data_IF_864214541621
#
_entry.id   IF_864214541621
#
_cell.length_a   1.000
_cell.length_b   1.000
_cell.length_c   1.000
_cell.angle_alpha   90.00
_cell.angle_beta   90.00
_cell.angle_gamma   90.00
#
_symmetry.space_group_name_H-M   'P 1'
#
loop_
_entity.id
_entity.type
_entity.pdbx_description
1 polymer ?
#
# COMPACT_ATOMS: atom_id res chain seq x y z
N UNK A 1 -10.90 -4.54 40.87
CA UNK A 1 -11.95 -4.00 40.00
C UNK A 1 -11.78 -3.55 38.43
N UNK A 2 -10.10 -3.96 38.35
CA UNK A 2 -9.55 -3.63 36.98
C UNK A 2 -10.37 -4.79 36.24
N UNK A 3 -10.06 -6.34 36.92
CA UNK A 3 -10.02 -7.21 36.22
C UNK A 3 -11.45 -7.67 36.33
N UNK A 4 -12.15 -7.11 36.85
CA UNK A 4 -13.91 -7.76 36.81
C UNK A 4 -14.57 -7.11 35.01
N UNK A 5 -13.88 -6.00 34.78
CA UNK A 5 -14.01 -5.36 33.36
C UNK A 5 -13.68 -6.31 32.31
N UNK A 6 -12.26 -6.79 32.96
CA UNK A 6 -11.55 -7.48 31.32
C UNK A 6 -12.62 -9.21 31.51
N UNK A 7 -12.64 -9.29 32.87
CA UNK A 7 -13.19 -11.10 32.45
C UNK A 7 -14.71 -10.91 31.72
N UNK A 8 -14.98 -10.06 30.70
CA UNK A 8 -16.27 -10.22 29.95
C UNK A 8 -15.46 -11.05 28.50
N UNK A 9 -16.22 -11.83 28.05
CA UNK A 9 -15.50 -12.81 26.93
C UNK A 9 -15.02 -12.09 25.80
N UNK A 10 -15.76 -11.31 25.49
CA UNK A 10 -15.83 -10.20 24.18
C UNK A 10 -14.81 -9.34 24.42
N UNK A 11 -14.25 -8.55 25.99
CA UNK A 11 -13.28 -7.53 26.07
C UNK A 11 -12.14 -8.85 25.56
N UNK A 12 -11.80 -9.67 26.84
CA UNK A 12 -10.49 -10.57 26.52
C UNK A 12 -10.37 -10.43 25.47
N UNK A 13 -11.34 -11.36 24.25
CA UNK A 13 -10.84 -11.81 22.69
C UNK A 13 -10.05 -10.38 22.35
N UNK A 14 -10.54 -9.29 22.36
CA UNK A 14 -10.35 -7.69 21.31
C UNK A 14 -8.87 -7.29 21.90
N UNK A 15 -8.73 -7.99 23.48
CA UNK A 15 -7.30 -7.73 24.12
C UNK A 15 -6.65 -9.12 23.18
N UNK A 16 -6.97 -10.14 23.15
CA UNK A 16 -5.50 -11.22 22.70
C UNK A 16 -5.36 -11.17 21.30
N UNK A 17 -6.68 -10.81 20.55
CA UNK A 17 -6.58 -10.47 19.09
C UNK A 17 -5.92 -9.09 18.59
N UNK A 18 -6.05 -8.05 19.31
CA UNK A 18 -4.96 -6.73 18.60
C UNK A 18 -3.95 -6.75 19.57
N UNK A 19 -3.34 -7.57 20.67
CA UNK A 19 -2.55 -7.87 20.53
C UNK A 19 -1.65 -8.64 19.85
N UNK A 20 -1.96 -9.78 19.76
CA UNK A 20 -1.55 -10.99 18.53
C UNK A 20 -1.09 -10.24 17.37
N UNK A 21 -2.11 -9.10 16.79
CA UNK A 21 -2.41 -8.24 15.68
C UNK A 21 -1.17 -7.16 15.63
N UNK A 22 -0.83 -6.66 16.86
CA UNK A 22 -0.03 -5.72 16.79
C UNK A 22 1.53 -6.68 16.78
N UNK A 23 1.89 -7.10 17.47
CA UNK A 23 2.66 -8.20 17.90
C UNK A 23 3.34 -8.67 16.67
N UNK A 24 2.42 -9.43 15.49
CA UNK A 24 2.98 -9.37 13.70
C UNK A 24 3.13 -8.61 13.01
N UNK A 25 2.22 -7.11 13.70
CA UNK A 25 2.59 -6.03 12.70
C UNK A 25 4.05 -5.12 12.87
N UNK A 26 4.37 -5.61 14.08
CA UNK A 26 5.67 -5.02 14.68
C UNK A 26 7.56 -5.94 14.14
N UNK A 27 6.92 -7.33 14.03
CA UNK A 27 7.31 -8.30 13.31
C UNK A 27 7.42 -8.38 12.33
N UNK A 28 6.63 -7.69 11.26
CA UNK A 28 6.57 -7.47 9.79
C UNK A 28 7.45 -6.39 9.95
N UNK A 29 7.00 -5.06 10.31
CA UNK A 29 7.64 -3.75 10.25
C UNK A 29 9.38 -4.07 10.85
N UNK A 30 9.74 -4.76 11.62
CA UNK A 30 11.28 -4.73 11.84
C UNK A 30 11.70 -5.71 11.29
N UNK A 31 11.18 -6.56 9.80
CA UNK A 31 11.99 -7.31 8.89
C UNK A 31 12.10 -6.30 7.54
N UNK A 32 10.91 -5.39 7.92
CA UNK A 32 10.76 -4.89 6.37
C UNK A 32 12.25 -3.13 7.11
N UNK A 33 12.18 -3.24 7.61
CA UNK A 33 13.64 -2.17 8.57
C UNK A 33 14.43 -2.92 8.18
N UNK A 34 14.73 -3.95 8.52
CA UNK A 34 16.16 -4.98 8.28
C UNK A 34 16.43 -4.78 6.75
N UNK A 35 15.57 -5.37 6.09
CA UNK A 35 15.54 -5.86 4.47
C UNK A 35 15.66 -4.15 3.73
N UNK A 36 15.33 -2.84 4.48
CA UNK A 36 15.82 -1.53 4.25
C UNK A 36 17.10 -1.30 4.58
N UNK A 37 17.52 -1.89 5.58
CA UNK A 37 18.73 -1.65 5.89
C UNK A 37 20.15 -1.47 5.30
N UNK A 38 20.17 -2.94 4.56
CA UNK A 38 20.06 -4.17 4.11
C UNK A 38 20.23 -3.57 2.37
N UNK A 39 19.61 -2.83 1.98
CA UNK A 39 19.73 -1.72 0.64
C UNK A 39 19.17 -2.56 -0.38
N UNK A 40 18.55 -3.93 -0.27
CA UNK A 40 17.90 -5.09 -1.06
C UNK A 40 16.59 -4.02 -1.59
N UNK A 41 16.13 -3.85 -1.06
CA UNK A 41 14.65 -2.79 -1.56
C UNK A 41 14.65 -1.58 -1.77
N UNK A 42 14.57 -1.01 -3.08
CA UNK A 42 14.26 0.58 -3.49
C UNK A 42 12.95 0.85 -2.65
N UNK A 43 13.72 2.28 -2.81
CA UNK A 43 13.54 3.36 -1.46
C UNK A 43 11.96 3.63 -1.61
N UNK A 44 10.96 3.74 -2.54
CA UNK A 44 10.18 4.62 -3.32
C UNK A 44 9.13 3.28 -2.97
N UNK A 45 9.06 2.04 -2.84
CA UNK A 45 7.72 0.87 -2.06
C UNK A 45 7.72 0.91 -1.19
N UNK A 46 8.93 0.91 -0.20
CA UNK A 46 8.87 0.75 1.08
C UNK A 46 8.17 1.85 2.17
N UNK A 47 8.05 3.14 1.69
CA UNK A 47 7.20 3.93 2.29
C UNK A 47 5.98 3.94 2.37
N UNK A 48 5.75 3.31 1.16
CA UNK A 48 3.77 3.10 0.82
C UNK A 48 3.71 1.95 1.99
N UNK A 49 4.40 0.91 2.24
CA UNK A 49 4.22 -0.48 2.76
C UNK A 49 4.44 0.00 4.65
N UNK A 50 5.41 0.68 4.88
CA UNK A 50 5.67 1.25 6.62
C UNK A 50 3.99 1.80 6.45
N UNK A 51 3.71 3.06 6.14
CA UNK A 51 2.57 3.84 6.20
C UNK A 51 1.39 3.36 6.13
N UNK A 52 1.21 1.81 5.85
CA UNK A 52 0.09 1.00 5.45
C UNK A 52 0.67 0.32 6.78
N UNK A 53 1.42 -0.14 6.86
CA UNK A 53 1.71 -1.10 8.39
C UNK A 53 1.34 -0.09 9.70
N UNK A 54 1.43 0.87 9.56
CA UNK A 54 1.30 2.03 10.88
C UNK A 54 -0.50 2.70 11.49
N UNK A 55 -0.60 2.09 9.68
CA UNK A 55 -2.46 2.00 9.63
C UNK A 55 -2.88 1.15 10.18
N UNK A 56 -2.59 -0.50 9.86
CA UNK A 56 -2.77 -1.70 11.07
C UNK A 56 -2.83 -1.59 12.13
N UNK A 57 -1.69 -1.33 13.14
CA UNK A 57 -1.26 -0.83 14.29
C UNK A 57 -1.79 0.01 15.03
N UNK A 58 -2.81 1.40 14.12
CA UNK A 58 -3.47 2.43 14.53
C UNK A 58 -4.93 1.57 14.82
N UNK A 59 -5.56 0.65 13.83
CA UNK A 59 -6.72 -0.18 13.78
C UNK A 59 -6.63 -0.77 15.12
N UNK A 60 -5.49 -1.56 15.26
CA UNK A 60 -5.54 -2.33 16.27
C UNK A 60 -5.28 -1.86 18.00
N UNK A 61 -4.86 -0.62 17.79
CA UNK A 61 -4.40 0.52 19.35
C UNK A 61 -6.56 1.11 19.08
N UNK A 62 -6.61 1.03 17.98
CA UNK A 62 -8.49 1.91 18.34
C UNK A 62 -9.17 0.33 18.71
N UNK A 63 -9.25 -0.59 18.49
CA UNK A 63 -10.06 -1.32 18.91
C UNK A 63 -9.64 -1.95 20.38
N UNK A 64 -8.16 -1.61 21.07
CA UNK A 64 -8.02 -1.45 22.07
C UNK A 64 -8.48 -0.57 23.49
N UNK A 65 -8.29 0.51 22.45
CA UNK A 65 -8.88 1.76 23.40
C UNK A 65 -10.45 1.67 23.87
N UNK A 66 -11.00 0.84 23.32
CA UNK A 66 -12.57 0.53 23.45
C UNK A 66 -12.75 -0.03 24.42
N UNK A 67 -11.53 -1.20 24.91
CA UNK A 67 -11.48 -1.81 26.33
C UNK A 67 -11.52 -1.38 27.23
N UNK A 68 -10.61 0.11 27.51
CA UNK A 68 -10.47 0.54 28.42
C UNK A 68 -12.15 1.17 29.24
N UNK A 69 -11.96 1.52 30.56
CA UNK A 69 -13.15 2.11 31.44
C UNK A 69 -13.49 3.43 30.64
N UNK A 70 -14.92 3.73 30.36
CA UNK A 70 -15.31 5.10 29.36
C UNK A 70 -14.94 6.01 30.78
N UNK A 71 -14.22 6.94 30.14
CA UNK A 71 -13.86 8.11 30.77
C UNK A 71 -14.29 9.68 29.56
N UNK A 72 -14.83 10.23 30.31
CA UNK A 72 -15.39 12.04 29.51
C UNK A 72 -14.45 11.94 28.18
N UNK A 73 -12.66 12.01 28.45
CA UNK A 73 -11.53 12.41 27.87
C UNK A 73 -11.30 10.95 26.59
N UNK A 74 -11.50 9.68 27.34
CA UNK A 74 -11.18 8.63 26.95
C UNK A 74 -12.55 8.41 25.54
N UNK A 75 -13.72 8.95 25.84
CA UNK A 75 -14.77 8.78 25.08
C UNK A 75 -14.33 9.09 23.68
N UNK A 76 -14.12 10.63 23.96
CA UNK A 76 -13.77 11.72 23.02
C UNK A 76 -12.61 10.68 22.05
N UNK A 77 -11.52 10.39 22.53
CA UNK A 77 -10.35 10.02 21.94
C UNK A 77 -10.82 8.25 21.21
N UNK A 78 -11.91 7.73 22.32
CA UNK A 78 -12.23 6.50 21.26
C UNK A 78 -13.02 6.92 19.96
N UNK A 79 -14.02 7.74 19.92
CA UNK A 79 -14.66 8.19 18.95
C UNK A 79 -13.62 8.66 17.31
N UNK A 80 -12.87 9.67 18.28
CA UNK A 80 -11.84 10.19 17.02
C UNK A 80 -11.02 9.38 16.40
N UNK A 81 -10.24 8.14 17.40
CA UNK A 81 -9.46 7.57 17.15
C UNK A 81 -10.05 6.25 16.01
N UNK A 82 -11.28 5.81 16.13
CA UNK A 82 -11.81 5.09 15.50
C UNK A 82 -12.10 5.21 13.56
N UNK A 83 -12.25 6.46 13.94
CA UNK A 83 -12.95 7.26 12.17
C UNK A 83 -11.51 7.22 11.95
N UNK A 84 -10.27 8.27 12.60
CA UNK A 84 -9.15 8.51 11.81
C UNK A 84 -8.46 6.91 11.47
N UNK A 85 -8.30 6.06 12.55
CA UNK A 85 -7.78 5.06 11.64
C UNK A 85 -8.46 4.26 10.78
N UNK A 86 -9.57 4.20 10.36
CA UNK A 86 -10.34 3.53 9.19
C UNK A 86 -9.64 4.48 7.89
N UNK A 87 -10.03 6.31 8.41
CA UNK A 87 -9.13 6.81 7.01
C UNK A 87 -7.80 6.76 7.05
N UNK A 88 -7.42 6.54 7.61
CA UNK A 88 -5.82 6.14 7.50
C UNK A 88 -5.36 4.83 6.48
N UNK A 89 -6.32 3.65 7.10
CA UNK A 89 -5.77 2.69 6.67
C UNK A 89 -6.69 2.42 5.20
N UNK A 90 -7.45 2.92 5.03
CA UNK A 90 -8.06 3.11 3.62
C UNK A 90 -7.78 4.17 2.83
N UNK A 91 -6.96 5.48 3.69
CA UNK A 91 -6.56 6.13 2.59
C UNK A 91 -5.09 5.49 2.25
N UNK A 92 -4.42 4.35 3.32
CA UNK A 92 -2.91 4.10 2.65
C UNK A 92 -3.24 2.97 1.69
N UNK A 93 -4.54 2.44 1.60
CA UNK A 93 -5.08 1.32 0.96
C UNK A 93 -5.04 2.36 -0.95
N UNK A 94 -6.05 3.36 -0.63
CA UNK A 94 -6.07 4.27 -2.03
C UNK A 94 -4.49 4.61 -2.52
N UNK A 95 -3.86 4.98 -1.43
CA UNK A 95 -2.42 5.24 -1.70
C UNK A 95 -1.22 4.23 -2.52
N UNK A 96 -2.03 3.23 -2.12
CA UNK A 96 -1.37 1.56 -2.56
C UNK A 96 -1.81 1.73 -3.96
N UNK A 97 -2.77 1.73 -4.32
CA UNK A 97 -3.87 1.46 -5.89
C UNK A 97 -2.90 2.87 -6.49
N UNK A 98 -2.93 4.05 -5.95
CA UNK A 98 -2.63 5.25 -6.67
C UNK A 98 -0.94 5.38 -7.08
N UNK A 99 0.37 4.17 -5.80
CA UNK A 99 1.24 4.19 -6.52
C UNK A 99 1.82 3.17 -7.64
N UNK A 100 1.10 2.24 -7.69
CA UNK A 100 0.90 1.04 -8.82
C UNK A 100 0.86 1.68 -9.81
N UNK A 101 -0.43 2.70 -9.92
CA UNK A 101 -0.86 3.02 -11.02
C UNK A 101 0.17 4.22 -11.80
N UNK A 102 0.78 4.67 -11.36
CA UNK A 102 1.66 6.34 -11.11
C UNK A 102 3.21 5.20 -12.06
N UNK A 103 3.25 3.71 -11.42
CA UNK A 103 4.39 3.13 -11.37
C UNK A 103 3.72 2.26 -12.99
N UNK A 104 2.44 2.11 -13.51
CA UNK A 104 2.32 1.61 -14.63
C UNK A 104 2.01 3.18 -15.54
N UNK A 105 1.84 3.76 -15.68
CA UNK A 105 2.16 5.53 -16.09
C UNK A 105 3.53 5.85 -16.71
N UNK A 106 4.25 5.29 -15.84
CA UNK A 106 5.73 5.86 -15.76
C UNK A 106 6.77 4.63 -16.60
N UNK A 107 6.27 4.09 -17.31
CA UNK A 107 6.55 3.28 -18.57
C UNK A 107 7.31 4.15 -19.59
N UNK A 108 7.06 5.49 -19.18
CA UNK A 108 8.02 6.41 -19.68
C UNK A 108 9.18 7.43 -18.92
N UNK A 109 9.42 7.46 -17.97
CA UNK A 109 10.62 7.74 -17.01
C UNK A 109 10.11 8.68 -15.53
N UNK A 110 8.60 8.27 -15.18
CA UNK A 110 7.89 9.56 -14.38
C UNK A 110 8.60 8.54 -12.87
N UNK A 111 9.02 9.02 -11.68
CA UNK A 111 8.94 8.42 -10.09
C UNK A 111 7.79 9.37 -9.56
N UNK A 112 6.88 8.30 -9.18
CA UNK A 112 5.84 9.02 -8.10
C UNK A 112 7.09 9.57 -6.53
N UNK A 113 6.92 11.23 -6.37
CA UNK A 113 7.74 11.33 -5.27
C UNK A 113 7.31 10.88 -3.89
N UNK A 114 8.17 9.93 -3.28
CA UNK A 114 7.74 9.77 -1.76
C UNK A 114 6.96 10.93 -0.76
N UNK A 115 7.84 12.35 -1.10
CA UNK A 115 7.22 13.28 -0.47
C UNK A 115 5.32 13.65 -0.80
N UNK A 116 5.07 13.61 -1.85
CA UNK A 116 3.29 13.35 -2.46
C UNK A 116 2.77 12.21 -2.00
N UNK A 117 3.93 11.19 -1.69
CA UNK A 117 2.97 9.94 -0.92
C UNK A 117 2.45 10.75 0.28
N UNK A 118 3.54 10.75 0.82
CA UNK A 118 3.32 11.43 2.81
C UNK A 118 2.10 12.35 2.28
N UNK A 119 2.41 13.78 1.66
CA UNK A 119 0.98 14.93 2.04
C UNK A 119 0.15 13.91 1.69
N UNK A 120 -0.25 13.28 0.81
CA UNK A 120 -1.55 12.65 0.53
C UNK A 120 -2.15 12.22 1.47
N UNK A 121 -1.39 11.09 2.26
CA UNK A 121 -1.72 10.32 3.39
C UNK A 121 -2.08 11.53 4.34
N UNK A 122 -1.26 12.52 4.88
CA UNK A 122 -1.64 13.19 5.73
C UNK A 122 -2.68 14.41 5.50
N UNK A 123 -3.02 14.43 3.75
CA UNK A 123 -3.98 15.35 3.76
C UNK A 123 -5.41 14.56 3.59
N UNK A 124 -5.40 13.22 3.64
CA UNK A 124 -6.94 12.02 4.27
C UNK A 124 -6.98 12.04 5.06
N UNK A 125 -5.96 12.13 6.16
CA UNK A 125 -6.17 11.90 7.43
C UNK A 125 -6.57 13.40 8.31
N UNK A 126 -6.16 14.61 7.43
CA UNK A 126 -6.68 15.59 8.36
C UNK A 126 -7.99 16.23 8.03
N UNK A 127 -8.35 15.91 6.63
CA UNK A 127 -9.87 15.95 6.28
C UNK A 127 -10.36 15.34 7.13
N UNK A 128 -10.38 14.20 7.46
CA UNK A 128 -11.32 13.10 8.99
C UNK A 128 -10.91 13.81 10.22
N UNK A 129 -9.40 14.40 10.60
CA UNK A 129 -9.35 14.99 12.18
C UNK A 129 -9.81 16.47 11.86
N UNK A 130 -10.58 16.99 11.11
CA UNK A 130 -11.24 18.53 10.59
C UNK A 130 -12.47 18.05 10.88
N UNK A 131 -13.12 16.92 10.17
CA UNK A 131 -14.58 16.79 10.30
C UNK A 131 -14.79 16.86 12.16
N UNK A 132 -13.97 15.87 12.17
CA UNK A 132 -14.51 15.62 14.09
C UNK A 132 -13.94 17.20 14.77
N UNK A 133 -13.02 17.18 14.35
CA UNK A 133 -12.59 18.44 15.44
C UNK A 133 -13.66 19.67 15.10
N UNK A 134 -14.49 20.18 13.89
CA UNK A 134 -15.65 20.43 13.98
C UNK A 134 -16.70 20.12 14.54
N UNK A 135 -16.85 18.83 14.45
CA UNK A 135 -18.16 18.24 15.13
C UNK A 135 -17.84 18.86 17.24
N UNK A 136 -16.60 18.75 17.24
CA UNK A 136 -16.20 19.22 18.71
C UNK A 136 -17.04 20.68 19.38
N UNK A 137 -16.74 21.25 17.87
CA UNK A 137 -16.67 22.60 18.29
C UNK A 137 -17.67 23.34 18.38
N UNK A 138 -19.09 22.21 17.57
CA UNK A 138 -20.39 22.40 17.96
C UNK A 138 -20.98 21.84 18.55
N UNK A 139 -20.65 20.95 19.12
CA UNK A 139 -21.28 20.17 20.35
C UNK A 139 -19.90 19.44 20.74
N UNK A 140 -19.46 20.01 22.03
CA UNK A 140 -18.77 19.46 22.85
C UNK A 140 -19.24 18.15 23.39
N UNK A 141 -18.11 16.91 23.77
CA UNK A 141 -18.76 15.41 24.07
C UNK A 141 -19.35 15.44 25.63
N UNK A 142 -20.60 16.06 26.26
CA UNK A 142 -20.61 16.00 27.81
C UNK A 142 -20.73 14.96 28.39
N UNK A 143 -20.87 13.82 27.81
CA UNK A 143 -21.62 12.23 27.65
C UNK A 143 -21.19 11.35 27.19
N UNK A 144 -20.75 10.01 27.93
CA UNK A 144 -19.95 9.20 26.61
C UNK A 144 -21.13 8.40 26.08
N UNK A 145 -22.03 9.07 25.39
CA UNK A 145 -23.68 8.06 24.77
C UNK A 145 -22.97 8.70 23.10
N UNK A 146 -23.01 7.23 22.40
CA UNK A 146 -22.69 7.55 20.67
C UNK A 146 -24.02 7.35 20.06
N UNK A 147 -24.24 8.45 18.94
CA UNK A 147 -25.50 9.14 18.74
C UNK A 147 -25.11 8.55 17.66
N UNK A 148 -26.15 7.39 17.22
CA UNK A 148 -26.21 6.90 16.16
C UNK A 148 -26.19 7.71 14.69
N UNK A 149 -26.77 8.02 14.48
CA UNK A 149 -26.69 9.43 13.23
C UNK A 149 -25.32 10.07 12.93
N UNK A 150 -24.96 10.84 14.16
CA UNK A 150 -23.71 11.83 14.19
C UNK A 150 -22.62 10.52 13.49
N UNK A 151 -22.48 9.28 14.50
CA UNK A 151 -21.27 8.47 14.60
C UNK A 151 -20.98 7.77 13.06
N UNK A 152 -22.79 7.85 12.31
CA UNK A 152 -22.38 7.10 11.13
C UNK A 152 -21.88 8.36 9.88
N UNK A 153 -22.17 9.89 10.36
CA UNK A 153 -22.23 10.58 9.20
C UNK A 153 -20.43 10.73 9.29
N UNK A 154 -19.93 10.68 10.64
CA UNK A 154 -18.56 10.75 10.31
C UNK A 154 -17.99 9.87 9.78
N UNK A 155 -18.48 8.66 9.63
CA UNK A 155 -18.34 7.21 8.98
C UNK A 155 -18.01 7.35 7.56
N UNK A 156 -18.96 8.22 6.78
CA UNK A 156 -19.49 8.43 5.49
C UNK A 156 -17.98 8.91 4.62
N UNK A 157 -17.16 9.82 5.20
CA UNK A 157 -15.81 9.78 4.97
C UNK A 157 -15.14 8.72 4.28
N UNK A 158 -14.16 8.14 5.33
CA UNK A 158 -13.52 6.24 5.62
C UNK A 158 -14.29 5.50 4.72
N UNK A 159 -16.23 5.46 4.45
CA UNK A 159 -16.33 4.70 3.40
C UNK A 159 -16.23 4.95 1.68
N UNK A 160 -16.18 6.76 1.82
CA UNK A 160 -15.76 7.39 0.41
C UNK A 160 -14.50 7.11 0.05
N UNK A 161 -13.46 6.99 0.83
CA UNK A 161 -11.83 6.60 0.40
C UNK A 161 -12.00 5.34 0.01
N UNK A 162 -12.16 3.99 0.80
CA UNK A 162 -12.34 2.56 0.66
C UNK A 162 -13.47 2.58 -0.91
N UNK A 163 -14.14 3.22 -1.28
CA UNK A 163 -14.64 2.92 -2.15
C UNK A 163 -13.88 3.67 -3.43
N UNK A 164 -13.29 5.16 -3.26
CA UNK A 164 -12.22 5.92 -4.07
C UNK A 164 -11.15 4.52 -4.05
N UNK A 165 -10.80 3.69 -3.21
CA UNK A 165 -9.71 2.62 -3.24
C UNK A 165 -10.03 1.39 -3.64
N UNK A 166 -10.96 0.68 -3.39
CA UNK A 166 -11.58 -0.04 -4.88
C UNK A 166 -11.55 0.28 -6.37
N UNK A 167 -12.08 1.67 -6.37
CA UNK A 167 -12.20 2.04 -7.81
C UNK A 167 -10.69 2.11 -8.14
N UNK A 168 -9.46 2.43 -7.58
CA UNK A 168 -8.06 2.60 -8.12
C UNK A 168 -7.86 1.13 -7.87
N UNK A 169 -7.93 0.33 -7.12
CA UNK A 169 -8.18 -0.91 -7.18
C UNK A 169 -8.23 -2.19 -8.58
N UNK A 170 -9.29 -1.40 -8.96
CA UNK A 170 -9.93 -1.85 -10.16
C UNK A 170 -9.50 -1.53 -11.25
N UNK A 171 -8.99 -0.46 -11.59
CA UNK A 171 -8.14 0.33 -12.50
C UNK A 171 -6.64 -0.27 -12.70
N UNK A 172 -6.32 -0.72 -11.43
CA UNK A 172 -4.69 -1.12 -11.66
C UNK A 172 -4.31 -2.68 -11.48
N UNK A 173 -5.59 -2.95 -11.85
CA UNK A 173 -5.89 -4.71 -11.93
C UNK A 173 -5.07 -5.25 -13.08
N UNK A 174 -5.31 -5.02 -13.86
CA UNK A 174 -4.81 -5.84 -15.08
C UNK A 174 -3.03 -5.22 -15.53
N UNK A 175 -2.13 -4.40 -14.72
CA UNK A 175 -1.37 -3.80 -14.40
C UNK A 175 -0.06 -5.35 -14.77
N UNK A 176 0.38 -5.80 -16.33
CA UNK A 176 1.34 -7.09 -16.52
C UNK A 176 2.19 -6.55 -15.56
N UNK A 177 3.53 -5.88 -15.19
CA UNK A 177 4.32 -5.83 -14.19
C UNK A 177 4.29 -6.72 -12.92
N UNK A 178 2.79 -5.83 -12.56
CA UNK A 178 2.73 -6.19 -10.77
C UNK A 178 1.80 -7.07 -10.04
N UNK A 179 1.49 -7.46 -11.76
CA UNK A 179 0.06 -8.47 -11.32
C UNK A 179 -0.37 -9.10 -9.92
N UNK A 180 0.61 -9.71 -9.38
CA UNK A 180 0.26 -9.84 -7.82
C UNK A 180 -0.26 -9.31 -6.98
N UNK A 181 0.58 -7.83 -6.55
CA UNK A 181 -0.02 -7.10 -5.77
C UNK A 181 -1.15 -5.96 -6.48
N UNK A 182 -0.85 -6.19 -7.47
CA UNK A 182 -2.70 -5.30 -8.10
C UNK A 182 -3.50 -6.59 -7.82
N UNK A 183 -3.68 -7.81 -7.98
CA UNK A 183 -4.83 -8.50 -7.23
C UNK A 183 -4.91 -8.80 -5.80
N UNK A 184 -3.92 -8.80 -4.93
CA UNK A 184 -3.63 -8.77 -3.73
C UNK A 184 -4.46 -6.93 -3.28
N UNK A 185 -4.02 -6.43 -3.32
CA UNK A 185 -5.03 -5.06 -3.39
C UNK A 185 -5.89 -4.83 -3.75
N UNK A 186 -6.91 -5.62 -4.93
CA UNK A 186 -8.26 -5.62 -5.22
C UNK A 186 -8.99 -6.23 -4.56
N UNK A 187 -8.51 -8.17 -3.59
CA UNK A 187 -9.13 -8.76 -3.17
C UNK A 187 -9.27 -7.90 -1.83
N UNK A 188 -7.98 -7.26 -1.58
CA UNK A 188 -7.61 -6.74 0.10
C UNK A 188 -9.11 -5.75 0.26
N UNK A 189 -8.99 -4.84 -0.68
CA UNK A 189 -10.24 -3.77 -1.17
C UNK A 189 -10.97 -4.48 -0.91
N UNK A 190 -11.67 -4.90 -1.86
CA UNK A 190 -12.99 -5.86 -2.38
C UNK A 190 -13.51 -6.65 -0.89
N UNK A 191 -12.44 -7.23 -0.21
CA UNK A 191 -13.36 -7.91 1.12
C UNK A 191 -13.16 -7.16 2.08
N UNK A 192 -12.93 -5.22 1.92
CA UNK A 192 -12.88 -4.92 3.21
C UNK A 192 -14.40 -3.93 3.20
N UNK A 193 -14.96 -3.83 2.02
CA UNK A 193 -16.50 -4.07 1.94
C UNK A 193 -16.97 -4.48 2.66
N UNK A 194 -17.22 -5.71 2.78
CA UNK A 194 -18.67 -6.25 3.39
C UNK A 194 -18.18 -6.38 4.55
N UNK A 195 -17.05 -6.54 4.88
CA UNK A 195 -16.35 -6.23 6.72
C UNK A 195 -16.97 -5.33 7.03
N UNK A 196 -16.44 -4.03 6.62
CA UNK A 196 -17.16 -2.63 7.19
C UNK A 196 -18.67 -2.77 7.20
N UNK A 197 -19.10 -2.94 5.89
CA UNK A 197 -20.96 -3.27 5.96
C UNK A 197 -21.64 -4.08 6.86
N UNK A 198 -20.57 -5.25 7.04
CA UNK A 198 -21.28 -5.78 8.56
C UNK A 198 -21.10 -5.05 9.75
N UNK A 199 -19.99 -4.54 9.64
CA UNK A 199 -19.50 -3.26 11.08
C UNK A 199 -20.86 -2.51 11.23
N UNK A 200 -21.37 -1.86 10.38
CA UNK A 200 -22.31 -1.34 9.96
C UNK A 200 -23.83 -1.37 10.28
N UNK A 201 -23.69 -2.74 10.02
CA UNK A 201 -25.61 -3.27 9.95
C UNK A 201 -25.95 -3.69 11.77
N UNK A 202 -24.30 -4.37 12.06
CA UNK A 202 -24.08 -4.53 13.56
C UNK A 202 -24.13 -3.16 14.50
N UNK A 203 -23.84 -2.64 14.12
CA UNK A 203 -23.70 -1.37 15.03
C UNK A 203 -25.07 -0.71 14.94
N UNK A 204 -26.11 -0.90 13.79
CA UNK A 204 -27.23 -0.16 13.67
C UNK A 204 -28.44 -1.28 14.57
N UNK A 205 -28.06 -2.70 14.21
CA UNK A 205 -29.12 -3.45 14.61
C UNK A 205 -28.84 -4.02 16.33
N UNK A 206 -27.63 -3.66 16.75
CA UNK A 206 -27.73 -4.07 18.47
C UNK A 206 -27.82 -2.85 19.00
N UNK A 207 -28.74 -2.65 20.25
CA UNK A 207 -29.46 -1.58 20.63
C UNK A 207 -27.97 -0.97 21.47
N UNK A 208 -28.06 0.32 21.64
CA UNK A 208 -27.54 1.37 22.48
C UNK A 208 -26.72 0.62 23.63
N UNK A 209 -25.34 -0.11 24.23
CA UNK A 209 -24.63 -0.62 24.86
C UNK A 209 -23.39 -1.41 24.84
N UNK A 210 -22.95 -2.00 25.42
CA UNK A 210 -21.71 -2.59 25.47
C UNK A 210 -21.58 -3.88 24.12
N UNK A 211 -22.61 -3.96 23.71
CA UNK A 211 -22.83 -4.91 22.48
C UNK A 211 -22.00 -4.36 20.79
N UNK A 212 -22.57 -2.67 21.50
CA UNK A 212 -22.41 -1.88 19.71
C UNK A 212 -21.13 -1.87 19.54
N UNK A 213 -20.13 -1.47 20.95
CA UNK A 213 -18.84 -1.23 21.04
C UNK A 213 -18.07 -2.64 20.49
N UNK A 214 -18.32 -3.51 21.34
CA UNK A 214 -18.23 -4.96 21.23
C UNK A 214 -18.05 -5.48 19.26
N UNK A 215 -18.92 -4.81 18.66
CA UNK A 215 -19.25 -4.85 17.07
C UNK A 215 -18.02 -4.19 16.47
N UNK A 216 -17.78 -2.82 16.86
CA UNK A 216 -16.99 -1.88 16.31
C UNK A 216 -16.00 -2.63 16.45
N UNK A 217 -15.46 -2.62 17.35
CA UNK A 217 -14.03 -3.46 17.89
C UNK A 217 -13.59 -4.36 17.13
N UNK A 218 -14.48 -5.78 17.22
CA UNK A 218 -14.10 -6.77 16.15
C UNK A 218 -13.98 -5.86 14.73
N UNK A 219 -14.98 -5.47 14.21
CA UNK A 219 -14.76 -4.69 12.65
C UNK A 219 -13.10 -4.02 12.67
N UNK A 220 -12.63 -3.16 13.56
CA UNK A 220 -11.41 -2.48 13.56
C UNK A 220 -10.66 -4.08 13.51
N UNK A 221 -10.55 -4.91 14.15
CA UNK A 221 -9.89 -5.99 13.78
C UNK A 221 -10.01 -6.86 13.02
N UNK A 222 -10.97 -7.15 12.26
CA UNK A 222 -10.86 -8.10 11.19
C UNK A 222 -10.84 -7.12 9.74
N UNK A 223 -11.01 -5.77 9.92
CA UNK A 223 -9.97 -5.05 8.95
C UNK A 223 -8.58 -4.92 9.33
N UNK A 224 -7.82 -4.91 10.49
CA UNK A 224 -6.61 -5.08 10.60
C UNK A 224 -6.05 -6.34 10.05
N UNK A 225 -6.67 -7.43 10.41
CA UNK A 225 -6.12 -8.75 10.08
C UNK A 225 -6.57 -8.64 7.93
N UNK A 226 -7.50 -8.47 7.74
CA UNK A 226 -7.48 -8.44 6.38
C UNK A 226 -6.49 -7.53 6.05
N UNK A 227 -6.20 -6.13 6.28
CA UNK A 227 -4.96 -5.69 5.40
C UNK A 227 -3.70 -6.44 5.94
N UNK A 228 -3.54 -6.80 6.75
CA UNK A 228 -2.08 -7.51 7.34
C UNK A 228 -1.79 -8.90 6.15
N UNK A 229 -2.85 -9.47 6.25
CA UNK A 229 -2.73 -10.97 5.77
C UNK A 229 -3.19 -10.75 4.27
N UNK A 230 -4.09 -9.73 3.94
CA UNK A 230 -4.10 -9.62 2.30
C UNK A 230 -3.19 -8.74 1.87
N UNK A 231 -2.35 -8.21 2.15
CA UNK A 231 -1.08 -7.25 1.70
C UNK A 231 0.15 -7.35 2.18
N UNK A 232 0.62 -7.95 3.19
CA UNK A 232 1.31 -8.31 4.12
C UNK A 232 1.90 -9.68 3.57
N UNK A 233 0.98 -10.82 3.59
CA UNK A 233 1.55 -12.24 3.12
C UNK A 233 1.88 -12.55 1.88
N UNK A 234 1.57 -11.78 0.66
CA UNK A 234 1.75 -12.06 -0.85
C UNK A 234 3.33 -11.01 -0.52
N UNK A 235 3.31 -10.46 -0.23
CA UNK A 235 4.85 -9.37 -0.38
C UNK A 235 5.67 -9.88 0.61
N UNK A 236 5.25 -10.66 1.65
CA UNK A 236 6.57 -11.45 2.73
C UNK A 236 7.15 -12.82 1.78
N UNK A 237 5.80 -13.28 0.79
CA UNK A 237 6.53 -14.14 0.51
C UNK A 237 7.33 -14.38 -1.02
N UNK A 238 7.06 -13.06 -1.64
CA UNK A 238 7.61 -12.46 -2.74
C UNK A 238 9.01 -12.04 -2.19
N UNK A 239 9.15 -11.63 -1.35
CA UNK A 239 10.56 -11.25 -0.94
C UNK A 239 11.77 -12.54 0.07
N UNK A 240 10.40 -13.29 0.61
CA UNK A 240 11.54 -14.55 0.80
C UNK A 240 11.65 -15.26 -0.70
N UNK A 241 11.04 -15.41 -1.36
CA UNK A 241 11.35 -16.58 -2.17
C UNK A 241 12.54 -14.99 -3.02
N UNK A 242 12.79 -14.02 -3.46
CA UNK A 242 13.70 -13.44 -4.06
C UNK A 242 14.75 -12.74 -2.90
N UNK A 243 14.64 -12.87 -1.95
CA UNK A 243 15.51 -12.40 -1.32
C UNK A 243 16.92 -13.55 -0.76
N UNK A 244 17.01 -14.89 -1.67
CA UNK A 244 17.75 -15.56 -1.89
C UNK A 244 19.04 -15.61 -2.92
N UNK A 245 18.74 -14.44 -3.97
CA UNK A 245 20.36 -14.03 -4.71
C UNK A 245 20.67 -12.98 -4.00
N UNK A 246 22.26 -13.59 -3.63
CA UNK A 246 23.12 -13.22 -3.76
C UNK A 246 23.56 -11.89 -4.89
N UNK A 247 24.18 -10.43 -4.65
CA UNK A 247 24.33 -9.79 -5.50
C UNK A 247 24.92 -10.78 -6.60
N UNK A 248 24.64 -10.43 -7.87
CA UNK A 248 24.86 -10.18 -8.85
C UNK A 248 25.23 -9.02 -9.28
N UNK A 249 25.88 -7.90 -9.42
CA UNK A 249 26.03 -6.91 -9.74
C UNK A 249 25.07 -6.68 -11.12
N UNK A 250 24.07 -6.49 -11.60
CA UNK A 250 23.43 -5.90 -12.64
C UNK A 250 24.10 -4.50 -12.75
N UNK A 251 25.26 -4.04 -13.51
CA UNK A 251 25.31 -3.13 -14.26
C UNK A 251 24.44 -2.99 -15.47
N UNK A 252 23.31 -2.94 -14.67
CA UNK A 252 22.29 -2.04 -15.94
C UNK A 252 21.77 -0.77 -15.51
N UNK A 253 22.44 0.15 -16.18
CA UNK A 253 21.74 1.21 -16.38
C UNK A 253 20.98 2.34 -15.14
N UNK A 254 21.64 2.58 -13.94
CA UNK A 254 20.69 3.65 -13.28
C UNK A 254 21.26 5.01 -14.01
N UNK A 255 20.97 5.41 -15.31
CA UNK A 255 20.93 6.46 -15.94
C UNK A 255 20.67 6.66 -17.29
N UNK A 256 19.37 7.01 -17.50
CA UNK A 256 18.98 7.44 -19.37
C UNK A 256 19.90 8.65 -19.27
N UNK A 257 20.44 9.36 -18.43
CA UNK A 257 21.19 10.77 -18.55
C UNK A 257 22.72 10.26 -18.83
N UNK A 258 22.96 9.16 -18.35
CA UNK A 258 24.82 8.65 -18.71
C UNK A 258 24.98 7.95 -19.90
N UNK A 259 23.78 7.15 -20.61
CA UNK A 259 23.44 6.92 -21.54
C UNK A 259 24.02 7.97 -22.50
N UNK A 260 23.61 9.31 -22.73
CA UNK A 260 23.95 10.19 -23.66
C UNK A 260 25.32 10.74 -23.08
N UNK A 261 25.38 11.08 -22.15
CA UNK A 261 27.17 11.49 -21.79
C UNK A 261 28.28 10.86 -22.11
N UNK A 262 27.95 9.30 -22.40
CA UNK A 262 28.96 8.66 -23.33
C UNK A 262 28.97 8.51 -24.18
N UNK A 263 27.93 9.30 -25.37
CA UNK A 263 28.29 9.49 -26.66
C UNK A 263 29.10 10.84 -26.64
N UNK A 264 28.73 11.78 -25.75
CA UNK A 264 29.51 13.38 -26.52
C UNK A 264 30.42 13.11 -25.75
N UNK A 265 31.74 12.29 -25.32
CA UNK A 265 32.76 12.28 -25.02
C UNK A 265 33.79 11.70 -25.97
N UNK A 266 32.52 10.92 -26.66
CA UNK A 266 33.24 10.69 -28.11
C UNK A 266 33.12 11.51 -29.61
N UNK A 267 32.86 12.66 -29.26
CA UNK A 267 33.22 13.12 -30.47
C UNK A 267 34.38 14.04 -30.30
N UNK A 268 35.15 14.37 -29.30
CA UNK A 268 36.10 15.80 -29.24
C UNK A 268 37.85 15.22 -28.95
N UNK A 269 37.45 13.28 -29.03
CA UNK A 269 38.53 12.88 -29.40
C UNK A 269 38.94 12.22 -30.27
N UNK A 270 39.98 12.44 -31.35
CA UNK A 270 39.77 11.86 -32.95
C UNK A 270 40.64 10.27 -32.48
N UNK A 271 40.66 9.49 -31.94
CA UNK A 271 40.75 8.32 -32.11
C UNK A 271 40.03 7.02 -32.72
N UNK A 272 40.52 6.43 -33.56
CA UNK A 272 39.79 5.34 -34.65
C UNK A 272 38.56 5.09 -34.33
N UNK A 273 37.46 5.00 -34.62
CA UNK A 273 36.58 3.87 -34.53
C UNK A 273 37.03 2.52 -34.94
N UNK A 274 36.43 1.33 -33.69
CA UNK A 274 36.31 -0.34 -33.96
C UNK A 274 34.94 -0.45 -34.90
N UNK A 275 35.62 -0.93 -36.14
CA UNK A 275 34.19 -1.47 -36.63
C UNK A 275 33.58 -2.28 -36.16
N UNK A 276 31.89 -1.62 -36.14
CA UNK A 276 30.73 -2.58 -35.74
C UNK A 276 29.72 -1.70 -35.52
N UNK A 277 29.40 -1.03 -36.69
CA UNK A 277 28.92 -0.12 -37.32
C UNK A 277 26.92 -0.42 -37.21
N UNK A 278 26.91 0.37 -36.13
CA UNK A 278 25.11 0.16 -36.32
C UNK A 278 24.42 1.32 -37.19
N UNK A 279 24.21 1.38 -38.05
CA UNK A 279 23.54 2.29 -38.78
C UNK A 279 22.00 2.86 -38.40
N UNK A 280 21.90 3.94 -37.83
CA UNK A 280 20.60 4.31 -37.56
C UNK A 280 19.90 5.00 -38.83
N UNK A 281 19.09 4.56 -39.38
CA UNK A 281 18.00 5.25 -40.36
C UNK A 281 16.40 4.94 -39.51
N UNK A 282 16.01 5.97 -39.59
CA UNK A 282 14.03 5.62 -38.64
C UNK A 282 13.76 4.32 -38.70
N UNK A 283 12.90 4.02 -37.37
CA UNK A 283 11.89 2.77 -37.03
C UNK A 283 12.37 1.61 -37.81
N UNK A 284 12.97 0.99 -37.52
CA UNK A 284 13.22 -0.16 -36.74
C UNK A 284 15.40 -0.55 -36.96
N UNK A 285 15.72 -1.48 -35.91
CA UNK A 285 16.60 -2.03 -35.90
C UNK A 285 17.05 -3.31 -36.66
N UNK A 286 17.90 -3.22 -37.61
CA UNK A 286 18.03 -4.29 -38.52
C UNK A 286 19.44 -4.91 -38.26
N UNK A 287 19.12 -5.85 -37.97
CA UNK A 287 20.44 -7.14 -37.80
C UNK A 287 21.21 -7.34 -38.68
N UNK A 288 22.22 -7.20 -39.53
CA UNK A 288 23.12 -7.62 -40.70
C UNK A 288 23.62 -8.63 -40.17
N UNK A 289 22.99 -9.93 -40.73
CA UNK A 289 24.15 -10.49 -40.69
C UNK A 289 24.74 -11.38 -41.80
N UNK A 290 25.84 -11.38 -41.71
CA UNK A 290 27.15 -11.99 -42.85
C UNK A 290 26.54 -13.35 -43.48
N UNK A 291 25.85 -13.88 -44.18
CA UNK A 291 26.12 -14.81 -45.03
C UNK A 291 26.99 -15.01 -45.98
N UNK A 292 27.89 -16.07 -46.12
CA UNK A 292 28.50 -16.82 -46.55
C UNK A 292 28.84 -16.59 -48.01
N UNK A 293 27.57 -16.45 -48.46
CA UNK A 293 27.58 -15.97 -50.11
C UNK A 293 26.70 -14.89 -50.41
N UNK A 294 27.42 -13.60 -50.53
CA UNK A 294 26.98 -12.29 -51.38
C UNK A 294 26.12 -11.84 -51.78
N UNK A 295 24.96 -11.63 -51.10
CA UNK A 295 23.68 -11.40 -51.32
C UNK A 295 22.73 -10.40 -50.10
N UNK A 296 22.32 -9.12 -50.03
CA UNK A 296 21.31 -9.07 -48.58
C UNK A 296 20.27 -9.62 -48.75
N UNK A 297 20.29 -10.48 -48.07
CA UNK A 297 18.96 -11.10 -47.84
C UNK A 297 18.05 -9.90 -46.00
N UNK A 298 17.29 -9.47 -46.37
CA UNK A 298 16.38 -8.83 -45.24
C UNK A 298 15.56 -9.32 -44.72
N UNK A 299 15.61 -10.43 -43.22
CA UNK A 299 14.66 -10.80 -42.49
C UNK A 299 14.82 -9.86 -41.05
N UNK A 300 13.75 -9.02 -40.72
CA UNK A 300 13.98 -8.49 -39.73
C UNK A 300 13.23 -9.45 -38.72
N UNK A 301 13.93 -9.29 -37.64
CA UNK A 301 13.87 -10.82 -36.65
C UNK A 301 13.20 -9.25 -35.14
N UNK A 302 12.21 -9.64 -34.64
CA UNK A 302 12.24 -8.60 -33.52
C UNK A 302 13.36 -9.17 -31.87
N UNK A 303 13.93 -8.02 -31.87
CA UNK A 303 15.15 -9.05 -30.59
C UNK A 303 14.70 -9.73 -28.94
N UNK A 304 13.79 -9.16 -28.74
CA UNK A 304 12.63 -10.24 -28.02
C UNK A 304 12.45 -11.44 -27.97
N UNK A 305 12.83 -12.15 -29.05
CA UNK A 305 12.81 -13.71 -29.36
C UNK A 305 13.76 -13.85 -29.49
N UNK A 306 15.04 -13.90 -29.60
CA UNK A 306 16.58 -14.19 -29.93
C UNK A 306 16.35 -15.69 -28.84
N UNK A 307 17.10 -16.96 -29.20
CA UNK A 307 17.32 -17.74 -28.52
C UNK A 307 18.35 -17.44 -27.30
N UNK A 308 18.24 -17.80 -26.25
CA UNK A 308 18.72 -17.02 -25.14
C UNK A 308 18.54 -15.39 -24.92
N UNK A 309 17.12 -15.06 -24.96
CA UNK A 309 16.12 -14.22 -24.01
C UNK A 309 15.46 -14.69 -23.08
N UNK A 310 15.40 -13.56 -21.94
CA UNK A 310 14.84 -13.49 -20.86
C UNK A 310 13.28 -14.34 -21.20
N UNK A 311 12.36 -13.75 -22.36
CA UNK A 311 11.33 -14.45 -22.52
C UNK A 311 11.27 -15.34 -23.31
N UNK A 312 10.03 -16.16 -23.81
CA UNK A 312 9.77 -17.31 -24.65
C UNK A 312 9.52 -16.31 -25.76
#
# INVERSE_FOLDING_TARGET
>A
MHTVWMAKPWTLAVVIMSGIGILLSAYVAVFLLMKLCEGVVRKGHQLTSLLLLLSVVSLFLSALLFTFRPRPKLCAAQQLLHHTSYAFAFGALLLKGMHLNAMQSAGLGGRASGLNQLLTICFLVAVQMALEAQAWMLSPPRWCRLNQSRFLLHQAYPCVVLALAVLMAFRTRNCSYHRRDARSLLCTSLLAVPILAAGHTAFLLLGPGEHQIAALSFALIATGFLILVGIFAPYLRALHKRGGYGHKPLSYSDSSASAFTTFQHHKESGAAIPECCYVRGGRAVTIVQPTRNGGPSHHVRNPLYLPGSAYP
#
